data_IF_759855112569
#
_entry.id   IF_759855112569
#
_cell.length_a   1.000
_cell.length_b   1.000
_cell.length_c   1.000
_cell.angle_alpha   90.00
_cell.angle_beta   90.00
_cell.angle_gamma   90.00
#
_symmetry.space_group_name_H-M   'P 1'
#
loop_
_entity.id
_entity.type
_entity.pdbx_description
1 polymer ?
#
# COMPACT_ATOMS: atom_id res chain seq x y z
N UNK A 1 -18.80 -13.53 25.04
CA UNK A 1 -18.41 -14.77 24.35
C UNK A 1 -17.24 -14.49 23.01
N UNK A 2 -17.86 -15.09 21.83
CA UNK A 2 -17.42 -15.16 20.62
C UNK A 2 -17.95 -13.70 20.13
N UNK A 3 -18.97 -12.87 20.26
CA UNK A 3 -19.58 -12.15 19.54
C UNK A 3 -21.20 -12.74 18.29
N UNK A 4 -21.93 -12.48 18.29
CA UNK A 4 -22.78 -12.57 17.33
C UNK A 4 -22.34 -12.49 15.87
N UNK A 5 -22.79 -12.77 15.08
CA UNK A 5 -22.66 -12.92 13.95
C UNK A 5 -22.81 -11.53 13.35
N UNK A 6 -21.36 -11.82 12.16
CA UNK A 6 -20.94 -10.24 11.64
C UNK A 6 -21.76 -9.15 10.52
N UNK A 7 -22.57 -8.55 10.89
CA UNK A 7 -23.64 -8.07 9.62
C UNK A 7 -22.84 -7.29 8.30
N UNK A 8 -21.40 -6.61 8.58
CA UNK A 8 -21.22 -6.45 7.72
C UNK A 8 -20.61 -8.00 6.73
N UNK A 9 -19.81 -8.87 7.52
CA UNK A 9 -19.32 -9.97 6.34
C UNK A 9 -20.45 -10.54 6.14
N UNK A 10 -21.45 -10.22 6.32
CA UNK A 10 -22.47 -11.32 5.78
C UNK A 10 -23.13 -10.26 4.68
N UNK A 11 -23.21 -9.00 4.95
CA UNK A 11 -23.82 -7.67 3.63
C UNK A 11 -22.91 -8.63 2.41
N UNK A 12 -21.33 -7.75 3.01
CA UNK A 12 -20.35 -7.99 1.71
C UNK A 12 -19.68 -9.64 1.17
N UNK A 13 -20.37 -10.37 1.90
CA UNK A 13 -20.42 -11.98 0.73
C UNK A 13 -21.92 -11.33 0.43
N UNK A 14 -22.72 -11.13 0.47
CA UNK A 14 -24.17 -11.28 -0.89
C UNK A 14 -23.62 -10.35 -1.95
N UNK A 15 -22.73 -8.88 -1.64
CA UNK A 15 -22.82 -8.29 -2.90
C UNK A 15 -21.17 -8.99 -3.49
N UNK A 16 -20.29 -9.67 -2.98
CA UNK A 16 -19.58 -9.93 -3.58
C UNK A 16 -19.92 -11.28 -4.78
N UNK A 17 -21.02 -12.07 -4.76
CA UNK A 17 -21.74 -12.91 -5.51
C UNK A 17 -22.77 -11.62 -6.17
N UNK A 18 -23.04 -10.82 -6.35
CA UNK A 18 -23.96 -10.02 -6.74
C UNK A 18 -24.90 -9.60 -6.22
N UNK A 19 -25.21 -10.02 -5.09
CA UNK A 19 -26.82 -10.14 -4.32
C UNK A 19 -26.52 -8.23 -4.12
N UNK A 20 -27.71 -7.42 -3.74
CA UNK A 20 -27.54 -6.27 -3.77
C UNK A 20 -27.91 -6.55 -1.79
N UNK A 21 -27.18 -6.43 -0.44
CA UNK A 21 -27.15 -7.00 0.54
C UNK A 21 -28.41 -5.83 1.23
N UNK A 22 -29.14 -5.06 0.56
CA UNK A 22 -30.25 -3.80 1.38
C UNK A 22 -29.57 -2.80 2.10
N UNK A 23 -28.30 -2.95 2.54
CA UNK A 23 -27.21 -1.86 3.27
C UNK A 23 -26.50 -1.29 2.83
N UNK A 24 -25.80 -0.46 3.00
CA UNK A 24 -24.67 0.62 2.50
C UNK A 24 -23.72 0.75 3.17
N UNK A 25 -22.11 0.18 2.69
CA UNK A 25 -21.42 -0.46 3.15
C UNK A 25 -20.04 0.53 2.53
N UNK A 26 -20.68 1.37 1.29
CA UNK A 26 -19.38 2.19 0.50
C UNK A 26 -18.85 3.20 1.06
N UNK A 27 -19.13 3.32 2.76
CA UNK A 27 -18.32 3.68 3.79
C UNK A 27 -17.67 3.33 4.68
N UNK A 28 -17.03 2.15 4.81
CA UNK A 28 -16.91 0.89 5.64
C UNK A 28 -16.00 1.35 6.92
N UNK A 29 -15.06 2.83 6.63
CA UNK A 29 -14.26 3.36 7.46
C UNK A 29 -14.76 4.13 8.89
N UNK A 30 -15.88 4.74 8.29
CA UNK A 30 -16.68 5.72 9.29
C UNK A 30 -17.50 4.34 10.07
N UNK A 31 -18.06 3.05 9.76
CA UNK A 31 -18.77 2.41 10.43
C UNK A 31 -17.56 1.51 11.17
N UNK A 32 -16.43 1.73 11.07
CA UNK A 32 -15.29 0.78 12.03
C UNK A 32 -15.23 1.63 12.79
N UNK A 33 -14.78 3.01 12.99
CA UNK A 33 -14.76 4.08 13.73
C UNK A 33 -15.71 4.56 14.50
N UNK A 34 -17.25 4.44 14.37
CA UNK A 34 -18.20 3.92 15.36
C UNK A 34 -18.02 2.87 16.21
N UNK A 35 -17.84 1.78 15.35
CA UNK A 35 -18.22 0.50 15.90
C UNK A 35 -17.03 0.80 16.76
N UNK A 36 -15.65 1.17 16.83
CA UNK A 36 -14.44 0.87 17.98
C UNK A 36 -14.39 1.95 18.62
N UNK A 37 -15.22 3.07 18.14
CA UNK A 37 -15.64 4.34 19.58
C UNK A 37 -16.64 3.88 20.38
N UNK A 38 -17.68 3.18 20.19
CA UNK A 38 -18.85 2.77 20.84
C UNK A 38 -18.54 1.67 21.75
N UNK A 39 -17.50 0.68 21.16
CA UNK A 39 -17.43 -0.66 21.98
C UNK A 39 -16.22 -0.81 22.27
N UNK A 40 -15.22 0.12 22.17
CA UNK A 40 -14.08 0.39 23.08
C UNK A 40 -12.98 -1.06 23.01
N UNK A 41 -12.90 -1.76 21.24
CA UNK A 41 -12.46 -2.93 20.76
C UNK A 41 -12.32 -2.48 19.97
N UNK A 42 -10.69 -2.57 19.12
CA UNK A 42 -10.42 -2.53 17.97
C UNK A 42 -10.88 -3.76 16.84
N UNK A 43 -11.16 -3.49 15.51
CA UNK A 43 -10.87 -4.64 14.46
C UNK A 43 -10.30 -5.45 14.30
N UNK A 44 -10.09 -6.68 14.28
CA UNK A 44 -9.23 -7.01 14.60
C UNK A 44 -9.06 -7.27 12.48
N UNK A 45 -7.19 -6.84 12.46
CA UNK A 45 -6.02 -6.60 10.86
C UNK A 45 -6.88 -7.64 9.89
N UNK A 46 -7.25 -8.78 10.62
CA UNK A 46 -8.08 -9.84 9.61
C UNK A 46 -9.19 -10.20 9.43
N UNK A 47 -10.30 -8.90 10.07
CA UNK A 47 -11.77 -9.33 10.42
C UNK A 47 -12.07 -8.93 8.73
N UNK A 48 -12.54 -9.76 7.98
CA UNK A 48 -13.45 -9.63 6.18
C UNK A 48 -13.79 -8.04 6.50
N UNK A 49 -13.16 -7.90 5.37
CA UNK A 49 -13.61 -6.40 4.59
C UNK A 49 -12.94 -5.29 5.40
N UNK A 50 -13.18 -5.68 6.75
CA UNK A 50 -12.77 -4.17 7.86
C UNK A 50 -11.66 -4.40 8.27
N UNK A 51 -10.79 -4.95 8.45
CA UNK A 51 -9.73 -5.51 8.49
C UNK A 51 -8.51 -4.77 7.58
N UNK A 52 -8.02 -4.06 8.94
CA UNK A 52 -6.60 -3.43 8.16
C UNK A 52 -5.55 -3.95 6.78
N UNK A 53 -5.55 -5.34 7.06
CA UNK A 53 -4.79 -6.07 5.97
C UNK A 53 -5.27 -6.53 5.05
N UNK A 54 -6.62 -6.67 5.07
CA UNK A 54 -7.27 -7.39 3.72
C UNK A 54 -7.32 -6.77 2.53
N UNK A 55 -7.05 -5.60 2.64
CA UNK A 55 -6.81 -4.86 1.22
C UNK A 55 -5.45 -5.17 0.68
N UNK A 56 -4.53 -5.62 1.40
CA UNK A 56 -3.03 -5.81 1.54
C UNK A 56 -2.83 -6.78 0.64
N UNK A 57 -1.92 -6.55 -0.51
CA UNK A 57 -1.01 -7.63 -0.97
C UNK A 57 0.83 -7.78 -0.67
N UNK A 58 1.18 -8.79 -0.04
CA UNK A 58 2.56 -8.55 0.93
C UNK A 58 3.57 -9.35 -0.33
N UNK A 59 2.77 -10.17 -1.32
CA UNK A 59 3.80 -10.70 -2.05
C UNK A 59 4.04 -10.59 -3.19
N UNK A 60 5.30 -10.26 -3.79
CA UNK A 60 5.29 -9.83 -5.06
C UNK A 60 4.70 -10.16 -5.86
N UNK A 61 4.42 -11.69 -6.03
CA UNK A 61 3.89 -12.41 -7.36
C UNK A 61 1.91 -11.80 -6.87
N UNK A 62 1.68 -12.19 -6.13
CA UNK A 62 0.28 -11.40 -5.87
C UNK A 62 0.19 -9.86 -6.20
N UNK A 63 1.19 -9.23 -6.21
CA UNK A 63 0.85 -7.56 -6.78
C UNK A 63 1.47 -7.42 -8.38
N UNK A 64 2.23 -8.70 -8.57
CA UNK A 64 2.20 -8.54 -9.80
C UNK A 64 0.91 -8.75 -10.99
N UNK A 65 0.19 -9.94 -10.33
CA UNK A 65 -0.80 -10.41 -10.56
C UNK A 65 -2.07 -9.73 -10.79
N UNK A 66 -2.05 -8.71 -9.73
CA UNK A 66 -3.03 -7.58 -9.26
C UNK A 66 -2.66 -6.31 -10.64
N UNK A 67 -1.73 -6.16 -10.12
CA UNK A 67 -0.66 -4.65 -11.45
C UNK A 67 -1.60 -5.42 -12.70
N UNK A 68 -1.23 -6.78 -13.39
CA UNK A 68 -1.81 -6.92 -14.50
C UNK A 68 -3.06 -7.04 -14.52
N UNK A 69 -3.95 -7.40 -13.49
CA UNK A 69 -5.77 -7.65 -13.58
C UNK A 69 -6.02 -5.69 -13.58
N UNK A 70 -5.27 -4.69 -12.94
CA UNK A 70 -5.76 -3.58 -13.69
C UNK A 70 -5.38 -2.85 -14.81
N UNK A 71 -4.21 -3.33 -15.09
CA UNK A 71 -3.97 -2.59 -16.50
C UNK A 71 -4.38 -3.65 -17.59
N UNK A 72 -5.19 -4.85 -17.20
CA UNK A 72 -6.15 -5.34 -18.03
C UNK A 72 -7.67 -4.18 -18.37
N UNK A 73 -7.48 -4.08 -16.89
CA UNK A 73 -9.18 -3.20 -17.13
C UNK A 73 -9.10 -2.18 -17.79
N UNK A 74 -8.03 -1.00 -17.69
CA UNK A 74 -7.39 0.16 -18.18
C UNK A 74 -7.09 0.08 -19.68
N UNK A 75 -6.79 -0.85 -20.21
CA UNK A 75 -6.87 -1.58 -21.61
C UNK A 75 -8.06 -1.96 -22.11
N UNK A 76 -8.87 -2.10 -21.37
CA UNK A 76 -10.24 -2.86 -22.00
C UNK A 76 -11.39 -1.07 -21.60
N UNK A 77 -10.78 -0.35 -20.85
CA UNK A 77 -11.75 0.69 -20.80
C UNK A 77 -12.90 0.44 -19.96
N UNK A 78 -12.99 -0.95 -18.97
CA UNK A 78 -13.63 -1.12 -18.12
C UNK A 78 -13.90 -0.27 -16.92
N UNK A 79 -15.64 0.33 -17.22
CA UNK A 79 -15.97 0.93 -16.24
C UNK A 79 -16.58 0.66 -14.55
N UNK A 80 -17.11 1.10 -13.81
CA UNK A 80 -17.34 0.46 -12.06
C UNK A 80 -18.97 -0.56 -12.39
N UNK A 81 -19.32 -0.50 -13.45
CA UNK A 81 -20.69 -1.52 -14.34
C UNK A 81 -20.00 -2.46 -14.81
N UNK A 82 -18.66 -2.59 -15.03
CA UNK A 82 -17.93 -3.75 -15.55
C UNK A 82 -18.06 -4.98 -14.31
N UNK A 83 -18.15 -6.47 -14.75
CA UNK A 83 -17.36 -7.03 -13.89
C UNK A 83 -16.26 -6.44 -13.34
N UNK A 84 -15.93 -7.40 -11.60
CA UNK A 84 -14.76 -7.32 -11.17
C UNK A 84 -14.27 -8.53 -11.15
N UNK A 85 -13.44 -8.64 -12.27
CA UNK A 85 -12.21 -9.65 -12.34
C UNK A 85 -10.68 -9.37 -11.97
N UNK A 86 -10.39 -9.39 -10.44
CA UNK A 86 -9.17 -9.54 -10.40
C UNK A 86 -8.23 -10.23 -9.06
N UNK A 87 -7.19 -10.39 -9.96
CA UNK A 87 -6.73 -11.86 -8.82
C UNK A 87 -5.93 -11.71 -7.76
N UNK A 88 -7.12 -12.81 -6.51
CA UNK A 88 -6.85 -12.19 -5.06
C UNK A 88 -7.29 -11.03 -4.08
N UNK A 89 -7.85 -9.80 -5.44
CA UNK A 89 -9.11 -9.26 -4.65
C UNK A 89 -10.25 -9.70 -4.78
N UNK A 90 -11.04 -9.82 -3.66
CA UNK A 90 -13.11 -10.48 -4.34
C UNK A 90 -13.75 -9.53 -4.48
N UNK A 91 -13.21 -7.90 -4.49
CA UNK A 91 -14.23 -6.86 -4.62
C UNK A 91 -13.16 -5.84 -5.04
N UNK A 92 -13.39 -4.60 -5.81
CA UNK A 92 -12.82 -3.63 -5.54
C UNK A 92 -12.86 -2.82 -4.14
N UNK A 93 -11.74 -2.84 -3.69
CA UNK A 93 -11.47 -1.78 -2.51
C UNK A 93 -12.47 -0.60 -2.05
N UNK A 94 -12.77 0.19 -3.52
CA UNK A 94 -12.95 1.32 -3.61
C UNK A 94 -14.68 1.06 -3.49
N UNK A 95 -15.06 0.17 -3.60
CA UNK A 95 -16.82 0.11 -3.46
C UNK A 95 -16.77 0.30 -1.77
N UNK A 96 -16.12 -0.57 -1.23
CA UNK A 96 -16.25 -0.42 0.57
C UNK A 96 -15.08 0.73 0.78
N UNK A 97 -15.20 2.09 0.52
CA UNK A 97 -14.20 3.55 0.80
C UNK A 97 -13.11 3.14 1.05
N UNK A 98 -12.15 1.94 0.39
CA UNK A 98 -10.92 1.90 0.79
C UNK A 98 -9.59 1.43 -0.31
N UNK A 99 -8.86 1.55 -0.31
CA UNK A 99 -7.72 1.49 -1.23
C UNK A 99 -6.85 0.72 -0.93
N UNK A 100 -6.57 -0.05 -2.82
CA UNK A 100 -5.42 -1.33 -2.25
C UNK A 100 -4.50 -0.63 -1.93
N UNK A 101 -3.64 -1.54 -1.15
CA UNK A 101 -2.10 -1.41 -0.40
C UNK A 101 -1.30 -2.76 -0.77
N UNK A 102 -0.40 -1.72 -1.29
CA UNK A 102 0.51 -2.69 -2.08
C UNK A 102 1.54 -2.42 -1.17
N UNK A 103 1.50 -3.14 -0.18
CA UNK A 103 2.50 -3.31 0.88
C UNK A 103 3.94 -3.78 0.85
N UNK A 104 4.81 -2.91 0.49
CA UNK A 104 6.18 -3.80 0.39
C UNK A 104 6.94 -4.05 1.58
N UNK A 105 7.02 -4.98 2.28
CA UNK A 105 7.77 -5.44 3.39
C UNK A 105 9.65 -5.21 2.83
N UNK A 106 10.46 -4.32 3.78
CA UNK A 106 11.44 -4.40 3.72
C UNK A 106 12.01 -5.04 4.63
N UNK A 107 11.97 -6.65 4.65
CA UNK A 107 13.09 -7.25 4.93
C UNK A 107 14.10 -7.94 4.42
N UNK A 108 14.76 -8.39 5.36
CA UNK A 108 16.55 -9.03 4.89
C UNK A 108 16.72 -9.78 3.75
N UNK A 109 15.08 -10.45 2.75
CA UNK A 109 15.55 -11.26 2.07
C UNK A 109 14.74 -10.03 0.46
N UNK A 110 13.99 -9.54 0.72
CA UNK A 110 12.79 -8.55 -0.37
C UNK A 110 13.85 -7.26 -0.40
N UNK A 111 14.72 -7.04 0.41
CA UNK A 111 14.75 -5.24 1.11
C UNK A 111 15.39 -4.53 -0.38
N UNK A 112 15.63 -4.75 -1.45
CA UNK A 112 16.51 -3.92 -2.46
C UNK A 112 15.76 -3.39 -3.57
N UNK A 113 14.64 -4.38 -4.09
CA UNK A 113 13.49 -3.56 -5.19
C UNK A 113 12.46 -2.68 -4.21
N UNK A 114 12.00 -3.25 -3.07
CA UNK A 114 11.11 -2.42 -2.35
C UNK A 114 11.02 -1.38 -1.72
N UNK A 115 12.51 -0.80 -1.63
CA UNK A 115 12.69 0.57 -1.23
C UNK A 115 13.22 1.52 -2.21
N UNK A 116 13.21 1.25 -3.35
CA UNK A 116 13.28 2.05 -4.78
C UNK A 116 11.61 2.26 -5.23
N UNK A 117 10.75 1.35 -5.18
CA UNK A 117 9.44 1.48 -5.45
C UNK A 117 8.83 2.63 -4.53
N UNK A 118 8.89 2.52 -3.48
CA UNK A 118 8.37 3.44 -2.42
C UNK A 118 8.93 5.05 -2.55
N UNK A 119 10.25 5.01 -2.96
CA UNK A 119 10.88 6.40 -3.22
C UNK A 119 10.29 6.98 -4.38
N UNK A 120 10.22 6.05 -5.41
CA UNK A 120 9.75 6.20 -6.31
C UNK A 120 8.08 7.33 -6.78
N UNK A 121 7.71 6.46 -5.50
CA UNK A 121 6.26 6.42 -5.67
C UNK A 121 5.62 7.62 -5.05
N UNK A 122 6.26 8.18 -3.59
CA UNK A 122 6.24 8.43 -2.89
C UNK A 122 6.66 10.48 -3.29
N UNK A 123 8.26 10.51 -3.91
CA UNK A 123 9.09 11.02 -4.07
C UNK A 123 9.17 11.45 -5.82
N UNK A 124 8.46 10.41 -6.58
CA UNK A 124 9.12 10.81 -7.99
C UNK A 124 10.47 10.62 -8.26
N UNK A 125 11.42 10.14 -7.57
CA UNK A 125 12.26 9.99 -8.23
C UNK A 125 12.97 8.42 -8.39
N UNK A 126 13.39 8.17 -9.28
CA UNK A 126 13.57 7.56 -9.79
C UNK A 126 15.72 6.93 -9.88
N UNK A 127 15.70 6.15 -8.82
CA UNK A 127 17.19 6.28 -7.97
C UNK A 127 17.92 5.54 -8.77
N UNK A 128 19.07 5.80 -9.49
CA UNK A 128 20.54 5.05 -10.00
C UNK A 128 20.50 3.74 -8.88
N UNK A 129 21.06 2.77 -9.43
CA UNK A 129 21.14 1.39 -8.81
C UNK A 129 22.31 1.39 -7.97
N UNK A 130 22.82 2.37 -8.10
CA UNK A 130 23.88 2.24 -6.75
C UNK A 130 23.17 3.25 -5.59
N UNK A 131 22.56 3.79 -5.36
CA UNK A 131 21.93 5.20 -5.02
C UNK A 131 20.69 4.09 -4.32
N UNK A 132 20.11 3.31 -4.93
CA UNK A 132 19.55 2.19 -4.48
C UNK A 132 19.71 1.20 -3.27
N UNK A 133 21.00 0.54 -3.56
CA UNK A 133 21.91 -0.19 -2.76
C UNK A 133 22.09 0.65 -1.71
N UNK A 134 22.88 1.77 -1.70
CA UNK A 134 23.24 2.71 -0.96
C UNK A 134 21.76 2.48 0.48
N UNK A 135 21.21 3.39 -0.32
CA UNK A 135 19.63 3.33 0.85
C UNK A 135 19.34 2.62 0.94
N UNK A 136 19.09 1.22 0.39
CA UNK A 136 18.72 -0.46 1.18
C UNK A 136 19.50 -0.70 2.86
N UNK A 137 20.73 -0.03 3.16
CA UNK A 137 21.47 -0.86 3.59
C UNK A 137 20.59 0.37 5.13
N UNK A 138 21.07 1.30 4.55
CA UNK A 138 20.44 2.52 5.62
C UNK A 138 18.69 2.04 6.40
N UNK A 139 18.17 1.79 5.36
CA UNK A 139 16.84 1.19 5.83
C UNK A 139 16.58 0.21 6.82
N UNK A 140 17.81 -1.03 6.52
CA UNK A 140 18.01 -2.48 6.96
C UNK A 140 18.55 -1.98 8.33
N UNK A 141 19.17 -1.20 8.76
CA UNK A 141 19.71 -0.61 9.88
C UNK A 141 18.53 0.02 10.75
N UNK A 142 18.13 0.73 10.17
CA UNK A 142 16.65 1.65 11.03
C UNK A 142 15.84 0.55 11.64
N UNK A 143 15.04 -0.62 10.30
CA UNK A 143 14.55 -1.67 10.68
C UNK A 143 14.81 -2.69 11.85
N UNK A 144 16.10 -3.06 11.37
CA UNK A 144 17.22 -3.61 12.56
C UNK A 144 16.88 -2.85 14.13
N UNK A 145 17.42 -2.10 14.37
CA UNK A 145 17.08 -0.73 15.58
C UNK A 145 16.07 -0.97 16.05
N UNK A 146 14.63 -0.61 15.11
CA UNK A 146 13.22 -0.56 15.95
C UNK A 146 13.26 -2.18 16.25
N UNK A 147 13.63 -3.05 15.85
CA UNK A 147 13.13 -4.57 15.62
C UNK A 147 11.50 -4.86 15.03
N UNK A 148 11.43 -3.91 14.03
CA UNK A 148 10.26 -4.14 13.27
C UNK A 148 10.04 -2.89 11.85
N UNK A 149 9.29 -2.86 11.12
CA UNK A 149 9.47 -2.80 9.32
C UNK A 149 9.01 -1.32 9.87
N UNK A 150 9.26 -0.82 8.55
CA UNK A 150 9.39 0.80 8.21
C UNK A 150 8.04 0.08 8.03
N UNK A 151 6.81 1.90 7.86
CA UNK A 151 5.97 2.26 7.14
C UNK A 151 6.45 2.73 6.02
N UNK A 152 5.93 3.16 4.77
CA UNK A 152 6.12 3.72 3.86
C UNK A 152 6.61 5.35 3.99
N UNK A 153 5.99 5.42 4.78
CA UNK A 153 6.04 7.28 5.49
C UNK A 153 7.06 7.03 5.87
N UNK A 154 7.60 6.16 6.89
CA UNK A 154 8.76 6.63 7.52
C UNK A 154 10.53 6.31 6.50
N UNK A 155 10.08 5.15 5.68
CA UNK A 155 10.77 5.24 4.52
C UNK A 155 11.19 6.85 3.29
N UNK A 156 10.18 7.47 3.49
CA UNK A 156 10.04 8.51 2.83
C UNK A 156 10.77 9.27 3.84
N UNK A 157 10.74 9.78 5.02
CA UNK A 157 11.20 10.17 5.92
C UNK A 157 12.66 10.32 6.21
N UNK A 158 13.04 8.77 6.13
CA UNK A 158 14.29 8.26 6.52
C UNK A 158 15.50 8.45 5.38
N UNK A 159 14.59 8.97 4.05
CA UNK A 159 15.57 9.18 2.55
C UNK A 159 15.55 10.55 2.60
N UNK A 160 14.84 11.92 3.20
CA UNK A 160 14.78 12.57 2.72
C UNK A 160 15.84 13.09 4.35
N UNK A 161 16.12 12.39 5.27
CA UNK A 161 16.88 12.72 6.36
C UNK A 161 18.30 12.12 5.75
N UNK A 162 18.65 11.07 5.28
CA UNK A 162 19.51 10.43 5.17
C UNK A 162 20.43 11.29 4.27
N UNK A 163 20.08 12.15 3.16
CA UNK A 163 20.15 13.18 2.14
C UNK A 163 20.35 14.28 2.25
N UNK A 164 19.90 14.72 3.27
CA UNK A 164 19.82 16.21 3.62
C UNK A 164 19.16 17.52 2.71
N UNK A 165 17.60 16.46 1.95
CA UNK A 165 16.70 17.13 0.92
C UNK A 165 16.27 18.52 1.59
N UNK A 166 16.12 17.95 2.58
CA UNK A 166 15.18 20.09 3.45
C UNK A 166 15.73 20.41 4.19
N UNK A 167 17.40 19.95 4.60
CA UNK A 167 18.11 20.47 5.65
C UNK A 167 19.42 21.40 4.82
N UNK A 168 19.53 22.90 4.69
CA UNK A 168 20.45 23.64 4.26
C UNK A 168 21.88 22.76 4.42
N UNK A 169 22.43 22.65 3.10
CA UNK A 169 23.69 21.95 2.89
C UNK A 169 25.21 22.35 3.52
N UNK A 170 25.50 22.13 3.94
CA UNK A 170 27.13 22.54 4.02
C UNK A 170 27.76 22.64 2.90
N UNK A 171 27.35 22.40 1.52
CA UNK A 171 27.82 22.36 0.57
C UNK A 171 26.25 22.75 -0.92
N UNK A 172 26.62 23.98 -1.34
CA UNK A 172 25.40 24.77 -2.06
C UNK A 172 26.00 23.85 -3.78
N UNK A 173 25.14 23.63 -4.32
CA UNK A 173 24.86 23.24 -6.36
C UNK A 173 25.01 24.82 -6.86
N UNK A 174 26.30 24.91 -7.05
CA UNK A 174 26.61 26.66 -7.68
C UNK A 174 25.47 26.32 -9.03
N UNK A 175 26.28 25.26 -9.56
CA UNK A 175 25.58 25.15 -11.47
C UNK A 175 26.03 23.77 -11.28
N UNK A 176 25.58 22.95 -12.52
CA UNK A 176 25.60 22.02 -13.24
C UNK A 176 25.36 21.63 -14.27
N UNK A 177 25.79 21.02 -15.39
CA UNK A 177 25.40 20.12 -16.53
C UNK A 177 25.43 18.89 -16.97
N UNK A 178 23.89 19.08 -17.69
CA UNK A 178 23.84 16.98 -17.94
C UNK A 178 24.15 17.13 -19.38
N UNK A 179 25.12 16.25 -20.10
CA UNK A 179 25.21 16.01 -20.94
C UNK A 179 24.95 14.30 -21.45
N UNK A 180 23.92 14.03 -21.85
CA UNK A 180 23.50 12.65 -22.17
C UNK A 180 24.59 12.10 -23.07
N UNK A 181 25.21 11.18 -22.18
CA UNK A 181 25.82 10.63 -23.63
C UNK A 181 25.21 9.31 -24.04
N UNK A 182 25.21 10.02 -25.45
CA UNK A 182 24.62 8.88 -26.27
C UNK A 182 25.83 7.72 -26.78
N UNK A 183 25.73 6.48 -25.78
CA UNK A 183 26.53 5.52 -26.75
C UNK A 183 25.69 4.66 -26.41
#
# INVERSE_FOLDING_TARGET
RTGNVDLVTLALNLYTQGIHPGIDFSDLNSVIDIVETSNKIPIHPRQPYGGQLVVCAFSGSHQDAIKKGFQARENSKATREDPWVMPYLPLDPEDIGRTYEAIIRVNSQSGKGGVAWIIKRTLELDLPRGLQIAFSKIVQRETDMLGRELLPNEIKELFVEAYHLNRNPRFGLVDYTITTDRS
#
